data_IF_016726749904
#
_entry.id   IF_016726749904
#
_cell.length_a   1.000
_cell.length_b   1.000
_cell.length_c   1.000
_cell.angle_alpha   90.00
_cell.angle_beta   90.00
_cell.angle_gamma   90.00
#
_symmetry.space_group_name_H-M   'P 1'
#
loop_
_entity.id
_entity.type
_entity.pdbx_description
1 polymer ?
#
# COMPACT_ATOMS: atom_id res chain seq x y z
N UNK A 1 -9.52 -29.82 -1.21
CA UNK A 1 -7.84 -30.13 -1.35
C UNK A 1 -7.28 -28.65 -0.85
N UNK A 2 -6.85 -28.39 0.30
CA UNK A 2 -6.32 -27.35 0.83
C UNK A 2 -5.12 -27.10 0.01
N UNK A 3 -5.41 -26.11 -1.53
CA UNK A 3 -4.19 -26.18 -2.11
C UNK A 3 -3.40 -25.17 -1.11
N UNK A 4 -2.13 -25.67 -0.70
CA UNK A 4 -0.72 -24.97 -0.10
C UNK A 4 -0.57 -23.78 -1.46
N UNK A 5 -0.78 -22.83 -1.60
CA UNK A 5 -0.30 -21.99 -2.50
C UNK A 5 1.32 -22.09 -2.22
N UNK A 6 1.93 -22.54 -3.63
CA UNK A 6 3.18 -22.13 -2.94
C UNK A 6 4.07 -21.08 -3.48
N UNK A 7 5.34 -20.82 -3.20
CA UNK A 7 5.53 -19.27 -3.26
C UNK A 7 5.85 -19.42 -4.42
N UNK A 8 6.55 -21.01 -5.27
CA UNK A 8 7.00 -21.00 -6.64
C UNK A 8 6.04 -20.71 -7.43
N UNK A 9 4.63 -20.98 -7.30
CA UNK A 9 3.46 -20.84 -8.58
C UNK A 9 3.35 -19.43 -8.52
N UNK A 10 2.59 -18.83 -7.22
CA UNK A 10 3.04 -17.18 -6.92
C UNK A 10 4.11 -16.64 -8.04
N UNK A 11 5.45 -17.13 -8.29
CA UNK A 11 6.41 -16.34 -8.97
C UNK A 11 6.26 -16.73 -10.07
N UNK A 12 5.39 -18.11 -10.34
CA UNK A 12 5.35 -18.18 -12.01
C UNK A 12 3.98 -17.05 -12.56
N UNK A 13 2.95 -16.92 -11.86
CA UNK A 13 1.78 -15.97 -12.03
C UNK A 13 2.65 -14.79 -12.05
N UNK A 14 3.31 -14.07 -11.44
CA UNK A 14 3.65 -12.88 -11.14
C UNK A 14 4.75 -12.49 -12.44
N UNK A 15 5.53 -13.63 -12.56
CA UNK A 15 6.80 -13.47 -13.97
C UNK A 15 5.59 -13.18 -15.12
N UNK A 16 4.61 -14.26 -15.04
CA UNK A 16 3.75 -14.00 -16.14
C UNK A 16 2.92 -12.97 -16.98
N UNK A 17 2.65 -12.26 -15.86
CA UNK A 17 2.32 -11.10 -16.09
C UNK A 17 3.35 -10.32 -15.90
N UNK A 18 4.23 -9.83 -15.14
CA UNK A 18 5.55 -8.81 -15.41
C UNK A 18 6.45 -8.82 -16.87
N UNK A 19 6.40 -9.77 -17.38
CA UNK A 19 6.66 -9.86 -18.50
C UNK A 19 6.26 -9.64 -19.63
N UNK A 20 4.50 -9.41 -19.73
CA UNK A 20 4.10 -8.47 -20.79
C UNK A 20 4.48 -7.09 -21.20
N UNK A 21 4.89 -6.16 -20.06
CA UNK A 21 4.87 -5.20 -20.13
C UNK A 21 6.33 -4.66 -20.05
N UNK A 22 7.36 -5.44 -19.28
CA UNK A 22 8.63 -4.93 -18.81
C UNK A 22 9.68 -5.84 -19.50
N UNK A 23 10.49 -5.39 -19.19
CA UNK A 23 12.48 -6.23 -19.56
C UNK A 23 12.47 -7.43 -19.03
N UNK A 24 12.86 -8.32 -19.65
CA UNK A 24 12.67 -9.87 -19.22
C UNK A 24 13.50 -9.59 -17.42
N UNK A 25 14.68 -8.73 -17.78
CA UNK A 25 15.52 -8.87 -17.05
C UNK A 25 14.97 -8.14 -15.44
N UNK A 26 14.15 -6.96 -15.64
CA UNK A 26 13.49 -6.34 -14.45
C UNK A 26 12.35 -6.86 -14.33
N UNK A 27 11.47 -7.42 -14.84
CA UNK A 27 10.18 -8.28 -14.88
C UNK A 27 10.62 -9.35 -13.52
N UNK A 28 11.63 -10.08 -13.58
CA UNK A 28 12.46 -10.97 -12.59
C UNK A 28 12.80 -10.64 -11.56
N UNK A 29 13.22 -9.37 -11.24
CA UNK A 29 13.79 -8.77 -9.87
C UNK A 29 12.24 -8.27 -9.36
N UNK A 30 11.85 -7.54 -9.80
CA UNK A 30 10.29 -7.48 -9.78
C UNK A 30 9.14 -8.43 -9.04
N UNK A 31 9.21 -9.56 -9.57
CA UNK A 31 8.69 -11.02 -9.47
C UNK A 31 8.82 -10.85 -8.07
N UNK A 32 10.15 -11.46 -7.56
CA UNK A 32 10.16 -11.34 -6.13
C UNK A 32 10.28 -10.48 -5.50
N UNK A 33 10.01 -9.31 -5.87
CA UNK A 33 9.41 -8.30 -4.70
C UNK A 33 7.82 -8.30 -4.67
N UNK A 34 7.48 -8.64 -5.74
CA UNK A 34 5.75 -8.51 -5.92
C UNK A 34 4.92 -9.56 -5.28
N UNK A 35 5.77 -10.91 -5.24
CA UNK A 35 5.52 -12.04 -4.23
C UNK A 35 5.90 -11.81 -2.97
N UNK A 36 7.16 -11.25 -2.43
CA UNK A 36 7.26 -10.93 -1.04
C UNK A 36 6.52 -10.09 -0.21
N UNK A 37 5.99 -8.82 -1.26
CA UNK A 37 4.94 -7.56 -0.61
C UNK A 37 3.48 -8.01 -0.20
N UNK A 38 3.17 -9.32 -1.56
CA UNK A 38 1.94 -9.75 -1.54
C UNK A 38 1.69 -10.86 0.57
N UNK A 39 2.76 -11.56 0.19
CA UNK A 39 2.79 -12.88 1.49
C UNK A 39 3.31 -11.64 2.66
N UNK A 40 3.66 -10.23 2.43
CA UNK A 40 3.89 -9.59 3.97
C UNK A 40 2.59 -9.09 4.67
N UNK A 41 1.83 -8.52 3.63
CA UNK A 41 0.26 -8.28 3.58
C UNK A 41 -0.74 -8.98 4.35
N UNK A 42 -0.57 -10.49 3.77
CA UNK A 42 -1.41 -11.84 4.52
C UNK A 42 -1.73 -12.01 5.63
N UNK A 43 -3.29 -11.71 6.48
CA UNK A 43 -3.52 -11.70 7.50
C UNK A 43 -4.35 -12.99 7.19
N UNK A 44 -4.37 -13.54 8.55
CA UNK A 44 -5.05 -14.81 8.47
C UNK A 44 -6.67 -14.71 8.43
N UNK A 45 -7.18 -14.71 7.72
CA UNK A 45 -8.99 -14.70 8.28
C UNK A 45 -9.40 -13.31 7.40
N UNK A 46 -8.93 -12.46 6.80
CA UNK A 46 -8.66 -11.59 6.44
C UNK A 46 -8.46 -11.28 4.73
N UNK A 47 -9.68 -10.57 3.78
CA UNK A 47 -9.22 -10.27 2.19
C UNK A 47 -7.90 -9.47 2.40
N UNK A 48 -7.12 -9.73 1.56
CA UNK A 48 -5.87 -8.78 0.88
C UNK A 48 -5.77 -7.26 0.28
N UNK A 49 -5.92 -6.93 1.16
CA UNK A 49 -6.37 -5.44 0.74
C UNK A 49 -4.93 -4.46 0.29
N UNK A 50 -5.14 -4.60 -1.23
CA UNK A 50 -3.88 -3.60 -1.63
C UNK A 50 -3.54 -2.11 -1.53
N UNK A 51 -4.51 -1.74 -0.87
CA UNK A 51 -4.26 -0.92 -0.06
C UNK A 51 -2.64 -0.38 0.74
N UNK A 52 -2.63 -1.50 1.51
CA UNK A 52 -1.29 -1.79 2.37
C UNK A 52 -0.14 -1.70 1.49
N UNK A 53 0.28 -2.06 0.16
CA UNK A 53 1.05 -1.61 -0.38
C UNK A 53 1.11 -0.23 -1.21
N UNK A 54 1.93 0.41 -0.46
CA UNK A 54 2.64 2.17 -0.96
C UNK A 54 3.45 1.47 -2.61
N UNK A 55 3.18 2.16 -3.26
CA UNK A 55 4.12 2.18 -4.62
C UNK A 55 4.39 3.88 -4.93
N UNK A 56 5.81 4.09 -4.25
CA UNK A 56 6.73 5.36 -4.07
C UNK A 56 7.77 5.48 -5.17
N UNK A 57 7.48 6.10 -5.82
CA UNK A 57 8.87 6.38 -6.68
C UNK A 57 9.59 7.41 -6.66
N UNK A 58 10.94 7.26 -6.90
CA UNK A 58 12.37 8.10 -6.49
C UNK A 58 12.77 8.41 -8.41
N UNK A 59 12.74 9.79 -8.60
CA UNK A 59 13.68 9.75 -10.06
C UNK A 59 15.23 9.67 -9.41
N UNK A 60 16.03 8.70 -10.02
CA UNK A 60 16.86 8.95 -9.97
C UNK A 60 17.95 8.23 -11.74
N UNK A 61 19.39 8.50 -11.81
CA UNK A 61 19.84 8.33 -13.11
C UNK A 61 19.97 6.70 -13.31
N UNK A 62 19.72 6.10 -12.79
CA UNK A 62 19.82 4.46 -12.84
C UNK A 62 18.53 3.83 -12.53
N UNK A 63 18.16 3.21 -13.58
CA UNK A 63 16.87 2.75 -13.82
C UNK A 63 15.96 1.09 -13.60
N UNK A 64 17.34 0.57 -12.33
CA UNK A 64 17.48 -0.93 -12.27
C UNK A 64 17.23 -1.50 -10.82
N UNK A 65 17.47 0.15 -9.61
CA UNK A 65 16.86 -0.15 -8.33
C UNK A 65 15.71 -0.03 -8.27
N UNK A 66 15.24 -1.28 -7.53
CA UNK A 66 13.46 -1.33 -7.57
C UNK A 66 13.73 -2.20 -5.88
N UNK A 67 13.28 -1.98 -4.69
CA UNK A 67 13.69 -2.33 -3.49
C UNK A 67 12.10 -2.97 -2.98
N UNK A 68 12.25 -3.50 -2.68
CA UNK A 68 11.17 -4.16 -1.05
C UNK A 68 11.29 -3.47 -0.09
N UNK A 69 10.85 -2.33 0.50
CA UNK A 69 10.77 -2.48 1.98
C UNK A 69 9.81 -2.49 3.12
N UNK A 70 10.31 -3.25 3.65
CA UNK A 70 9.07 -3.89 4.63
C UNK A 70 8.71 -3.24 5.61
N UNK A 71 8.05 -2.08 5.55
CA UNK A 71 8.04 -0.45 6.27
C UNK A 71 7.18 0.58 5.52
N UNK A 72 7.19 1.34 5.83
CA UNK A 72 6.97 2.52 4.93
C UNK A 72 7.77 3.48 4.67
N UNK A 73 8.13 4.14 3.33
CA UNK A 73 8.72 5.58 2.82
C UNK A 73 7.98 6.65 2.58
N UNK A 74 8.20 7.66 3.40
CA UNK A 74 7.23 8.85 3.55
C UNK A 74 8.34 9.60 2.65
N UNK A 75 7.53 10.69 1.42
CA UNK A 75 7.81 11.94 0.73
C UNK A 75 8.39 12.92 1.45
N UNK A 76 8.36 13.00 2.68
CA UNK A 76 8.51 14.40 3.48
C UNK A 76 9.95 14.03 4.31
N UNK A 77 10.89 14.81 4.52
CA UNK A 77 11.66 14.68 5.49
C UNK A 77 12.15 15.68 6.43
N UNK A 78 12.89 15.99 7.11
CA UNK A 78 13.38 17.03 8.14
C UNK A 78 13.47 18.18 7.74
N UNK A 79 12.94 19.18 8.03
CA UNK A 79 13.10 20.21 7.78
C UNK A 79 14.26 20.87 8.34
N UNK A 80 14.08 20.60 9.67
CA UNK A 80 15.43 21.72 10.73
C UNK A 80 16.82 21.12 10.18
N UNK A 81 18.04 21.48 9.86
CA UNK A 81 19.02 20.82 9.13
C UNK A 81 19.78 20.15 10.57
N UNK A 82 19.37 20.88 11.90
CA UNK A 82 20.00 20.25 13.39
C UNK A 82 19.59 19.00 13.07
N UNK A 83 18.46 17.88 13.03
CA UNK A 83 17.17 16.93 13.04
C UNK A 83 18.38 15.90 12.73
N UNK A 84 18.24 14.79 13.83
CA UNK A 84 18.75 13.37 13.24
C UNK A 84 18.62 12.72 12.06
N UNK A 85 19.63 12.99 11.01
CA UNK A 85 19.47 11.81 9.69
C UNK A 85 19.15 10.62 9.77
N UNK A 86 19.67 9.64 10.86
CA UNK A 86 19.54 7.99 10.97
C UNK A 86 19.74 8.24 12.54
N UNK A 87 18.47 7.40 12.75
CA UNK A 87 18.11 6.92 14.19
C UNK A 87 17.78 4.99 14.07
N UNK A 88 18.37 4.08 15.22
CA UNK A 88 17.79 3.14 15.57
C UNK A 88 17.17 3.34 16.53
N UNK A 89 16.36 2.04 16.71
CA UNK A 89 15.48 1.57 17.70
C UNK A 89 14.50 2.89 17.98
N UNK A 90 13.71 3.03 16.83
CA UNK A 90 12.77 4.03 17.25
C UNK A 90 11.17 4.25 17.47
N UNK A 91 10.84 4.52 18.98
CA UNK A 91 9.22 5.16 18.77
C UNK A 91 8.74 5.91 17.72
N UNK A 92 7.74 5.61 17.38
CA UNK A 92 6.95 6.43 16.30
C UNK A 92 5.69 7.11 16.93
N UNK A 93 5.86 8.34 17.00
CA UNK A 93 4.69 8.67 17.97
C UNK A 93 3.68 9.46 16.32
N UNK A 94 2.32 9.12 15.89
CA UNK A 94 1.62 9.22 15.26
C UNK A 94 0.72 10.16 15.25
N UNK A 95 1.07 11.25 14.97
CA UNK A 95 -0.32 12.58 15.68
C UNK A 95 -1.00 13.18 14.67
N UNK A 96 -2.24 13.77 15.03
CA UNK A 96 -3.02 14.76 14.27
C UNK A 96 -3.31 16.08 14.84
N UNK A 97 -1.95 16.29 15.51
CA UNK A 97 -2.50 17.51 16.38
C UNK A 97 -2.06 18.60 15.44
N UNK A 98 -2.37 19.77 15.81
CA UNK A 98 -2.11 21.43 15.10
C UNK A 98 -0.56 21.72 15.81
N UNK A 99 0.13 21.52 15.50
CA UNK A 99 1.54 22.29 16.24
C UNK A 99 2.02 23.76 15.18
N UNK A 100 0.81 24.46 14.59
CA UNK A 100 1.23 25.65 13.42
C UNK A 100 0.51 26.61 14.60
N UNK A 101 0.65 27.96 13.92
CA UNK A 101 0.04 28.89 14.88
C UNK A 101 -1.20 29.02 13.83
N UNK A 102 -2.72 28.33 14.21
CA UNK A 102 -3.93 28.41 13.66
C UNK A 102 -4.70 29.48 13.90
N UNK A 103 -4.79 30.36 12.61
CA UNK A 103 -5.71 31.49 12.94
C UNK A 103 -7.43 30.89 13.64
N UNK A 104 -8.03 31.68 14.14
CA UNK A 104 -9.50 31.21 14.41
C UNK A 104 -10.25 31.02 13.02
N UNK A 105 -11.15 29.86 12.52
CA UNK A 105 -11.69 30.19 11.57
C UNK A 105 -13.04 31.07 11.91
N UNK A 106 -13.45 31.66 12.73
CA UNK A 106 -14.27 32.27 13.05
C UNK A 106 -13.58 33.78 12.89
N UNK A 107 -13.85 34.65 12.18
CA UNK A 107 -13.41 35.74 12.33
C UNK A 107 -13.88 36.83 13.67
N UNK A 108 -12.61 36.19 14.23
CA UNK A 108 -12.73 37.21 15.74
C UNK A 108 -12.01 38.16 15.65
N UNK A 109 -12.70 39.07 14.73
CA UNK A 109 -12.04 40.55 15.08
C UNK A 109 -11.57 41.04 16.13
N UNK A 110 -10.19 40.51 16.46
CA UNK A 110 -9.38 41.31 17.56
C UNK A 110 -8.98 42.91 17.84
N UNK A 111 -10.16 43.44 17.92
CA UNK A 111 -9.91 45.21 18.37
C UNK A 111 -9.01 45.42 19.39
N UNK A 112 -8.00 45.76 19.67
CA UNK A 112 -6.50 46.00 20.40
C UNK A 112 -6.72 47.31 20.36
N UNK A 113 -6.55 47.97 22.16
CA UNK A 113 -6.62 49.49 22.25
C UNK A 113 -5.32 49.77 22.38
N UNK A 114 -4.64 48.98 22.58
CA UNK A 114 -2.81 49.24 22.85
C UNK A 114 -2.43 48.19 22.23
N UNK A 115 -0.74 48.40 21.43
CA UNK A 115 -0.11 48.10 21.07
C UNK A 115 0.89 46.30 22.25
N UNK A 116 0.62 47.15 23.34
CA UNK A 116 0.88 46.17 24.86
C UNK A 116 0.32 45.18 24.45
N UNK A 117 -1.21 45.32 24.72
CA UNK A 117 -2.39 43.86 24.82
C UNK A 117 -1.94 43.33 23.38
N UNK A 118 -1.60 43.87 22.18
CA UNK A 118 -1.19 43.09 20.88
C UNK A 118 -0.33 41.64 21.28
N UNK A 119 0.92 42.44 21.87
CA UNK A 119 1.96 41.70 21.93
C UNK A 119 1.98 40.67 22.93
N UNK A 120 1.09 41.21 23.94
CA UNK A 120 0.19 39.45 25.06
C UNK A 120 -0.27 38.65 23.99
N UNK A 121 -1.37 39.11 23.47
CA UNK A 121 -2.22 37.83 22.60
C UNK A 121 -1.01 36.79 21.51
N UNK A 122 -0.20 37.61 20.81
CA UNK A 122 0.53 36.95 19.87
C UNK A 122 1.68 35.86 20.84
N UNK A 123 2.54 36.51 22.15
CA UNK A 123 2.73 35.63 22.89
C UNK A 123 1.99 34.60 23.47
N UNK A 124 0.75 34.56 24.03
CA UNK A 124 0.09 33.70 24.70
C UNK A 124 -0.31 32.58 23.40
N UNK A 125 -0.67 32.98 22.45
CA UNK A 125 -0.73 32.20 21.35
C UNK A 125 0.58 31.05 21.25
N UNK A 126 1.42 31.93 20.96
CA UNK A 126 2.57 31.31 21.01
C UNK A 126 2.80 30.27 22.34
N UNK A 127 2.96 30.71 23.34
CA UNK A 127 3.09 29.60 25.04
C UNK A 127 2.08 28.36 24.74
N UNK A 128 0.84 28.77 23.90
CA UNK A 128 0.02 27.84 23.87
C UNK A 128 0.56 26.83 22.86
N UNK A 129 1.55 26.67 21.66
CA UNK A 129 2.03 25.78 21.26
C UNK A 129 3.23 25.19 21.69
N UNK A 130 4.08 26.16 22.40
CA UNK A 130 4.89 25.84 23.48
C UNK A 130 4.52 24.28 24.41
N UNK A 131 3.43 24.83 25.00
CA UNK A 131 3.04 23.89 26.23
C UNK A 131 2.63 22.21 25.12
N UNK A 132 2.49 22.43 24.10
CA UNK A 132 1.73 21.48 23.28
C UNK A 132 3.44 20.48 23.19
N UNK A 133 4.51 21.51 22.76
CA UNK A 133 5.39 20.62 22.30
C UNK A 133 6.35 20.12 23.55
N UNK A 134 6.44 21.27 24.42
CA UNK A 134 6.77 20.75 25.89
C UNK A 134 6.53 19.49 26.63
N UNK A 135 4.94 19.01 26.44
CA UNK A 135 4.17 17.86 26.77
C UNK A 135 4.66 16.73 25.74
N UNK A 136 5.35 16.65 24.40
CA UNK A 136 5.73 15.65 23.69
C UNK A 136 7.33 15.61 24.10
N UNK A 137 7.68 16.38 24.83
CA UNK A 137 9.09 16.52 25.21
C UNK A 137 9.18 15.81 26.36
N UNK A 138 8.38 16.13 27.47
CA UNK A 138 8.16 15.18 28.53
C UNK A 138 7.84 14.07 28.14
N UNK A 139 6.94 13.72 27.09
CA UNK A 139 6.54 12.42 27.16
C UNK A 139 7.46 11.57 26.50
N UNK A 140 8.61 12.13 25.26
CA UNK A 140 10.12 11.60 25.10
C UNK A 140 10.87 11.08 26.40
N UNK A 141 11.03 11.94 27.60
CA UNK A 141 11.59 11.49 28.88
C UNK A 141 10.99 10.25 29.14
N UNK A 142 9.83 10.48 28.99
CA UNK A 142 9.38 8.86 30.31
C UNK A 142 9.36 7.91 29.59
N UNK A 143 9.11 7.83 28.08
CA UNK A 143 9.61 6.64 27.05
C UNK A 143 10.91 6.17 26.77
N UNK A 144 11.74 7.14 26.71
CA UNK A 144 13.37 7.04 26.33
C UNK A 144 13.97 6.97 27.69
N UNK A 145 14.16 5.75 28.28
CA UNK A 145 15.17 5.83 29.57
C UNK A 145 16.14 5.37 28.94
N UNK A 146 16.77 4.69 27.70
CA UNK A 146 17.83 4.71 27.44
C UNK A 146 18.54 5.52 26.15
N UNK A 147 19.55 5.72 25.96
CA UNK A 147 20.57 6.52 25.07
C UNK A 147 20.49 6.53 24.10
N UNK A 148 19.97 5.34 23.42
CA UNK A 148 19.93 4.94 22.18
C UNK A 148 18.99 5.00 21.48
N UNK A 149 17.16 5.03 22.43
CA UNK A 149 16.14 5.30 21.55
C UNK A 149 15.61 6.76 21.05
N UNK A 150 15.89 6.27 19.74
CA UNK A 150 15.01 6.98 19.21
C UNK A 150 13.59 7.71 19.42
N UNK A 151 13.10 8.25 18.93
CA UNK A 151 11.67 9.24 18.90
C UNK A 151 11.75 10.12 17.73
N UNK A 152 10.59 9.76 16.70
CA UNK A 152 10.03 10.39 15.65
C UNK A 152 8.71 10.82 16.02
N UNK A 153 8.07 11.75 15.58
CA UNK A 153 6.92 12.60 15.74
C UNK A 153 6.44 12.22 13.96
N UNK A 154 5.55 12.15 13.65
CA UNK A 154 4.49 12.11 12.53
C UNK A 154 3.65 12.61 12.66
N UNK A 155 3.28 13.88 11.81
CA UNK A 155 2.15 14.87 12.12
C UNK A 155 1.72 14.70 10.46
N UNK A 156 0.16 14.66 10.80
CA UNK A 156 -0.73 14.94 9.76
C UNK A 156 -0.97 16.19 9.27
N UNK A 157 -0.59 17.29 10.21
CA UNK A 157 -1.16 18.93 10.50
C UNK A 157 1.04 19.07 10.54
N UNK A 158 0.82 20.74 10.27
CA UNK A 158 1.79 21.53 9.79
C UNK A 158 2.66 21.42 11.20
N UNK A 159 4.18 21.92 11.46
CA UNK A 159 4.84 22.11 12.57
C UNK A 159 5.07 23.63 12.45
N UNK A 160 5.26 24.36 13.37
CA UNK A 160 5.78 25.99 13.17
C UNK A 160 7.41 25.94 13.20
N UNK A 161 7.93 26.55 12.89
CA UNK A 161 9.56 26.48 13.02
C UNK A 161 9.70 26.89 14.45
N UNK A 162 9.48 27.54 15.37
CA UNK A 162 9.73 27.74 16.59
C UNK A 162 9.67 26.49 17.45
N UNK A 163 8.47 25.47 16.91
CA UNK A 163 7.99 23.87 17.64
C UNK A 163 9.25 22.91 16.47
N UNK A 164 9.66 23.43 15.82
CA UNK A 164 11.10 22.43 15.23
C UNK A 164 12.28 22.55 15.80
N UNK A 165 12.49 24.03 16.23
CA UNK A 165 13.67 24.56 17.18
C UNK A 165 13.65 23.83 18.24
N UNK A 166 12.74 23.16 19.05
CA UNK A 166 12.74 22.52 20.41
C UNK A 166 12.59 21.50 20.38
N UNK A 167 11.76 20.66 19.31
CA UNK A 167 12.04 19.63 18.91
C UNK A 167 13.05 18.79 18.79
N UNK A 168 13.92 19.55 17.58
CA UNK A 168 15.23 19.25 17.24
C UNK A 168 16.27 19.97 18.80
N UNK A 169 16.11 20.60 19.76
CA UNK A 169 16.97 20.44 20.93
C UNK A 169 16.62 19.29 21.61
N UNK A 170 15.21 18.86 21.89
CA UNK A 170 15.11 17.64 22.50
C UNK A 170 15.34 16.43 21.72
N UNK A 171 16.30 16.54 20.32
CA UNK A 171 16.67 15.42 19.54
C UNK A 171 15.48 14.40 19.11
N UNK A 172 14.48 15.21 18.75
CA UNK A 172 13.17 14.37 18.03
C UNK A 172 13.22 14.55 17.02
N UNK A 173 13.12 13.25 15.87
CA UNK A 173 12.83 13.85 14.70
C UNK A 173 11.36 13.84 14.18
N UNK A 174 11.07 15.38 13.68
CA UNK A 174 9.42 15.84 13.46
C UNK A 174 9.11 15.73 11.52
N UNK A 175 8.23 15.27 11.15
CA UNK A 175 7.65 15.18 10.19
C UNK A 175 6.56 15.98 10.14
N UNK A 176 6.78 16.90 9.41
CA UNK A 176 5.11 17.64 9.12
C UNK A 176 4.25 17.23 7.99
N UNK A 177 2.89 17.60 8.28
CA UNK A 177 2.03 17.26 6.62
C UNK A 177 2.36 15.77 5.77
N UNK A 178 2.01 15.33 6.88
CA UNK A 178 2.36 13.78 6.08
C UNK A 178 0.86 13.70 5.53
N UNK A 179 0.59 12.70 4.71
CA UNK A 179 -0.30 12.21 4.25
C UNK A 179 -1.06 11.28 4.84
N UNK A 180 -2.86 11.63 5.02
CA UNK A 180 -3.40 10.79 5.77
C UNK A 180 -3.31 8.68 5.55
N UNK A 181 -3.41 8.97 4.20
CA UNK A 181 -2.94 7.23 3.89
C UNK A 181 -1.77 6.67 4.18
N UNK A 182 -1.01 7.79 4.81
CA UNK A 182 0.12 7.37 5.04
C UNK A 182 -0.17 7.04 6.84
N UNK A 183 -0.68 7.66 8.02
CA UNK A 183 -0.88 7.29 8.82
C UNK A 183 -1.43 5.80 8.90
N UNK A 184 -2.70 5.71 8.35
CA UNK A 184 -3.14 4.23 8.62
C UNK A 184 -2.11 3.25 8.23
N UNK A 185 -1.41 3.46 7.31
CA UNK A 185 0.39 2.62 7.02
C UNK A 185 0.90 2.40 8.05
N UNK A 186 1.43 3.64 8.84
CA UNK A 186 2.50 3.41 9.59
C UNK A 186 1.50 3.00 11.24
N UNK A 187 0.28 3.17 11.56
CA UNK A 187 -0.52 2.44 12.72
C UNK A 187 -0.12 1.07 12.17
N UNK A 188 -0.59 0.57 10.85
CA UNK A 188 -0.18 -0.97 11.02
C UNK A 188 1.00 -1.47 10.74
N UNK A 189 1.74 -0.77 10.57
CA UNK A 189 3.32 -1.33 10.17
C UNK A 189 3.65 -1.40 11.73
N UNK A 190 3.82 -0.13 12.25
CA UNK A 190 4.49 -0.26 13.27
C UNK A 190 3.89 -0.49 15.08
N UNK A 191 2.23 -1.08 14.40
CA UNK A 191 1.85 -1.01 15.74
C UNK A 191 0.97 0.12 16.66
N UNK A 192 1.31 1.17 16.29
CA UNK A 192 0.64 2.44 16.90
C UNK A 192 -0.31 2.81 16.64
N UNK A 193 -1.26 3.68 17.23
CA UNK A 193 -2.73 4.52 16.92
C UNK A 193 -1.80 5.90 16.88
N UNK A 194 -3.36 6.47 16.25
CA UNK A 194 -3.14 7.85 15.83
C UNK A 194 -3.87 8.68 16.79
N UNK A 195 -2.41 9.60 17.36
CA UNK A 195 -3.43 10.01 18.75
C UNK A 195 -4.00 11.93 17.91
N UNK A 196 -4.60 12.27 18.75
CA UNK A 196 -5.69 13.38 18.42
C UNK A 196 -5.26 14.49 19.12
N UNK A 197 -5.02 14.35 20.68
CA UNK A 197 -4.92 15.18 21.68
C UNK A 197 -3.04 14.94 22.53
N UNK A 198 -2.82 16.30 22.49
CA UNK A 198 -1.38 15.85 23.61
C UNK A 198 -1.61 15.11 25.32
N UNK A 199 -2.69 15.87 25.43
CA UNK A 199 -2.80 15.15 26.62
C UNK A 199 -2.92 13.82 26.80
N UNK A 200 -3.38 12.96 26.11
CA UNK A 200 -3.60 11.40 26.65
C UNK A 200 -2.47 11.18 25.62
N UNK A 201 -1.32 11.01 26.15
CA UNK A 201 0.19 10.14 25.40
C UNK A 201 0.11 9.20 26.86
N UNK A 202 -0.14 8.35 26.36
CA UNK A 202 0.38 6.98 26.73
C UNK A 202 0.93 5.85 25.89
N UNK A 203 2.18 5.07 26.56
CA UNK A 203 2.71 4.73 25.82
C UNK A 203 2.41 3.32 24.85
N UNK A 204 1.52 3.15 24.70
CA UNK A 204 0.99 2.27 24.42
C UNK A 204 0.67 2.67 22.56
N UNK A 205 0.19 3.99 22.91
CA UNK A 205 0.16 4.81 21.63
C UNK A 205 1.02 4.97 20.54
N UNK A 206 2.59 4.23 20.88
CA UNK A 206 3.90 4.35 20.08
C UNK A 206 3.98 3.14 19.78
N UNK A 207 3.85 3.67 18.07
CA UNK A 207 4.56 2.63 17.14
C UNK A 207 6.10 2.41 17.09
N UNK A 208 6.31 1.14 16.94
CA UNK A 208 8.17 0.43 16.79
C UNK A 208 8.65 0.41 15.64
N UNK A 209 9.68 0.98 15.50
CA UNK A 209 10.90 0.46 13.80
C UNK A 209 12.01 0.64 14.40
N UNK A 210 12.65 -0.15 14.08
CA UNK A 210 14.09 -0.70 14.20
C UNK A 210 15.11 0.27 13.48
N UNK A 211 15.11 0.77 12.57
CA UNK A 211 15.23 1.65 11.72
C UNK A 211 14.60 2.82 10.96
N UNK A 212 15.35 4.11 11.50
CA UNK A 212 14.50 5.38 10.71
C UNK A 212 15.82 6.40 10.00
N UNK A 213 15.56 6.27 8.76
CA UNK A 213 16.79 6.87 7.96
C UNK A 213 16.49 8.11 7.10
N UNK A 214 16.78 9.38 6.90
CA UNK A 214 16.40 10.35 5.99
C UNK A 214 17.27 10.22 4.47
N UNK A 215 16.57 9.87 3.38
CA UNK A 215 17.60 10.37 2.37
C UNK A 215 17.32 11.31 1.51
N UNK A 216 18.34 12.09 1.18
CA UNK A 216 18.13 13.19 0.28
C UNK A 216 18.27 12.94 -1.37
N UNK A 217 17.50 12.85 -2.00
CA UNK A 217 17.95 13.08 -3.49
C UNK A 217 17.37 14.25 -4.47
N UNK A 218 18.55 14.83 -4.91
CA UNK A 218 18.36 16.11 -5.30
C UNK A 218 17.67 17.43 -4.23
N UNK A 219 16.54 17.67 -4.23
CA UNK A 219 16.14 18.69 -3.23
C UNK A 219 14.86 18.28 -2.49
N UNK A 220 14.32 16.53 -3.13
CA UNK A 220 13.46 16.09 -2.56
C UNK A 220 13.99 15.10 -0.93
N UNK A 221 13.54 15.09 -0.25
CA UNK A 221 13.73 14.76 1.02
C UNK A 221 13.29 13.39 1.21
N UNK A 222 13.01 11.57 1.45
CA UNK A 222 12.60 10.86 1.66
C UNK A 222 12.70 10.12 2.82
N UNK A 223 11.88 9.67 3.83
CA UNK A 223 11.96 9.13 5.35
C UNK A 223 11.87 7.56 5.11
N UNK A 224 12.81 6.83 5.25
CA UNK A 224 12.39 5.25 5.54
C UNK A 224 12.22 4.40 7.04
N UNK A 225 11.07 3.98 7.06
CA UNK A 225 10.82 3.52 7.95
C UNK A 225 11.16 1.90 7.98
N UNK A 226 11.70 1.37 8.86
CA UNK A 226 12.50 -0.28 8.56
C UNK A 226 12.55 -0.73 9.20
N UNK A 227 12.66 -2.22 9.33
CA UNK A 227 12.59 -3.04 10.61
C UNK A 227 11.43 -2.95 11.46
N UNK A 228 10.37 -3.08 10.91
CA UNK A 228 9.26 -2.56 11.43
C UNK A 228 8.30 -4.34 12.60
N UNK A 229 7.83 -4.26 13.37
CA UNK A 229 7.53 -5.44 14.42
C UNK A 229 6.26 -6.42 13.10
N UNK A 230 5.80 -5.28 13.13
CA UNK A 230 4.40 -6.15 12.61
C UNK A 230 3.96 -5.77 11.02
N UNK A 231 5.25 -5.99 9.54
CA UNK A 231 4.96 -5.21 8.73
C UNK A 231 3.62 -5.58 8.04
N UNK A 232 2.47 -5.59 8.18
CA UNK A 232 1.30 -5.00 7.41
C UNK A 232 0.95 -4.47 6.41
N UNK A 233 1.76 -3.71 6.54
CA UNK A 233 2.36 -2.53 5.15
C UNK A 233 3.24 -2.45 4.88
N UNK A 234 3.42 -2.37 3.08
CA UNK A 234 4.70 -2.53 2.59
C UNK A 234 5.13 -1.76 1.68
N UNK A 235 6.27 -1.20 1.19
CA UNK A 235 6.33 0.09 0.18
C UNK A 235 7.84 -0.42 -0.99
N UNK A 236 7.08 -0.69 -2.47
CA UNK A 236 7.92 -0.90 -3.38
C UNK A 236 8.27 0.33 -3.79
N UNK A 237 9.41 0.60 -3.34
CA UNK A 237 10.09 2.07 -4.38
C UNK A 237 10.66 0.88 -5.61
N UNK A 238 10.03 2.31 -6.21
CA UNK A 238 10.83 2.43 -7.22
C UNK A 238 11.65 3.18 -7.89
N UNK A 239 12.88 2.94 -8.26
CA UNK A 239 13.78 3.87 -8.98
C UNK A 239 13.95 4.09 -10.29
N UNK A 240 14.09 5.57 -11.44
CA UNK A 240 13.83 5.31 -12.65
C UNK A 240 14.38 6.59 -12.63
N UNK A 241 15.06 6.82 -13.93
CA UNK A 241 15.90 7.98 -14.97
C UNK A 241 14.80 8.99 -15.44
N UNK A 242 13.38 8.32 -16.01
CA UNK A 242 12.86 8.96 -16.40
C UNK A 242 10.96 9.16 -16.24
N UNK A 243 10.27 10.19 -15.77
CA UNK A 243 8.65 9.63 -15.25
C UNK A 243 8.18 8.68 -15.89
N UNK A 244 8.02 8.31 -17.50
CA UNK A 244 7.57 7.85 -18.13
C UNK A 244 7.81 5.99 -18.03
N UNK A 245 9.07 6.05 -17.79
CA UNK A 245 9.31 4.42 -17.33
C UNK A 245 9.21 3.97 -15.89
N UNK A 246 9.50 4.86 -15.17
CA UNK A 246 8.76 5.07 -13.74
C UNK A 246 7.04 4.21 -13.59
N UNK A 247 6.31 5.21 -14.66
CA UNK A 247 4.59 5.44 -14.41
C UNK A 247 4.71 3.54 -14.92
N UNK A 248 5.25 3.17 -16.24
CA UNK A 248 5.21 2.22 -16.66
C UNK A 248 5.41 0.73 -15.59
N UNK A 249 6.33 1.38 -15.43
CA UNK A 249 6.62 -0.16 -13.60
C UNK A 249 6.08 -0.12 -13.26
N UNK A 250 5.56 1.18 -12.68
CA UNK A 250 4.22 1.50 -11.33
C UNK A 250 2.50 0.44 -11.80
N UNK A 251 2.47 0.83 -13.09
CA UNK A 251 1.84 0.16 -14.10
C UNK A 251 1.51 -1.40 -13.86
N UNK A 252 2.81 -2.07 -14.14
CA UNK A 252 3.34 -3.34 -14.44
C UNK A 252 2.89 -3.82 -12.57
N UNK A 253 3.45 -3.38 -11.88
CA UNK A 253 3.91 -3.80 -10.75
C UNK A 253 1.90 -3.93 -9.88
N UNK A 254 1.17 -2.88 -10.21
CA UNK A 254 0.12 -3.13 -9.63
C UNK A 254 -0.91 -4.14 -10.23
N UNK A 255 -0.45 -4.31 -11.71
CA UNK A 255 -0.68 -5.54 -12.26
C UNK A 255 -0.60 -6.72 -11.80
N UNK A 256 0.84 -6.58 -11.22
CA UNK A 256 1.39 -7.97 -10.92
C UNK A 256 0.65 -8.45 -9.75
N UNK A 257 0.66 -7.52 -8.23
CA UNK A 257 -0.37 -7.16 -7.51
C UNK A 257 -1.37 -8.05 -7.52
N UNK A 258 -2.26 -7.73 -8.39
CA UNK A 258 -4.06 -7.96 -8.68
C UNK A 258 -3.98 -9.53 -8.89
N UNK A 259 -2.51 -9.58 -9.72
CA UNK A 259 -2.43 -11.04 -10.37
C UNK A 259 -2.06 -11.95 -8.83
N UNK A 260 -1.20 -11.82 -8.32
CA UNK A 260 -1.24 -12.40 -7.40
C UNK A 260 -2.49 -12.53 -6.08
N UNK A 261 -2.46 -11.16 -6.18
CA UNK A 261 -3.88 -11.22 -5.21
C UNK A 261 -5.07 -12.34 -5.54
N UNK A 262 -5.40 -12.06 -6.62
CA UNK A 262 -6.61 -13.15 -7.40
C UNK A 262 -6.17 -14.28 -7.35
N UNK A 263 -4.80 -14.66 -7.27
CA UNK A 263 -4.65 -16.31 -7.42
C UNK A 263 -4.56 -16.69 -5.43
N UNK A 264 -3.94 -16.04 -5.05
CA UNK A 264 -4.56 -16.36 -3.34
C UNK A 264 -6.17 -16.55 -2.94
N UNK A 265 -6.98 -15.35 -3.27
CA UNK A 265 -8.20 -15.42 -3.38
C UNK A 265 -8.60 -16.41 -4.11
N UNK A 266 -8.82 -17.01 -5.05
CA UNK A 266 -9.28 -18.23 -6.16
C UNK A 266 -8.97 -19.38 -5.80
N UNK A 267 -7.88 -19.40 -5.12
CA UNK A 267 -7.14 -20.70 -4.55
C UNK A 267 -6.81 -21.44 -5.92
N UNK A 268 -7.07 -20.83 -7.23
CA UNK A 268 -6.45 -21.98 -8.51
C UNK A 268 -5.84 -20.77 -9.48
N UNK A 269 -4.96 -21.54 -10.35
CA UNK A 269 -4.30 -20.71 -11.18
C UNK A 269 -4.97 -21.81 -12.60
N UNK A 270 -5.05 -20.63 -13.63
CA UNK A 270 -5.06 -21.51 -15.08
C UNK A 270 -3.93 -21.26 -16.06
N UNK A 271 -3.60 -22.40 -16.40
CA UNK A 271 -2.25 -22.16 -17.30
C UNK A 271 -2.92 -21.05 -18.71
N UNK A 272 -1.92 -20.27 -19.07
CA UNK A 272 -2.13 -19.46 -19.85
C UNK A 272 -2.69 -19.79 -21.38
N UNK A 273 -3.21 -18.80 -22.14
CA UNK A 273 -4.73 -19.08 -23.43
C UNK A 273 -4.06 -19.74 -23.97
N UNK A 274 -2.79 -20.36 -24.49
CA UNK A 274 -2.42 -21.29 -25.53
C UNK A 274 -2.77 -22.54 -24.74
N UNK A 275 -2.55 -23.37 -23.78
CA UNK A 275 -3.49 -24.38 -23.45
C UNK A 275 -4.64 -24.46 -23.02
N UNK A 276 -5.06 -23.57 -22.47
CA UNK A 276 -6.69 -23.72 -22.24
C UNK A 276 -7.06 -23.61 -23.52
N UNK A 277 -7.28 -22.92 -24.88
CA UNK A 277 -7.91 -22.70 -26.17
C UNK A 277 -7.56 -24.47 -26.69
N UNK A 278 -6.37 -25.04 -26.72
CA UNK A 278 -5.98 -26.26 -26.86
C UNK A 278 -6.94 -27.26 -26.11
N UNK A 279 -7.27 -27.32 -24.71
CA UNK A 279 -7.71 -28.20 -24.20
C UNK A 279 -9.18 -27.51 -24.59
N UNK A 280 -9.82 -26.64 -24.51
CA UNK A 280 -10.92 -26.71 -24.85
C UNK A 280 -11.73 -27.56 -26.18
N UNK A 281 -10.83 -26.65 -26.83
CA UNK A 281 -10.55 -27.29 -28.42
C UNK A 281 -10.64 -28.69 -28.96
N UNK A 282 -9.96 -29.34 -27.61
CA UNK A 282 -9.88 -30.57 -27.68
C UNK A 282 -10.84 -31.06 -27.37
N UNK A 283 -11.66 -30.73 -25.84
CA UNK A 283 -12.82 -31.43 -25.44
C UNK A 283 -14.18 -30.98 -26.07
N UNK A 284 -14.27 -30.07 -27.05
CA UNK A 284 -15.50 -29.66 -28.24
C UNK A 284 -15.19 -30.44 -29.08
N UNK A 285 -13.96 -31.00 -29.35
CA UNK A 285 -13.53 -31.94 -30.59
C UNK A 285 -13.87 -32.93 -30.13
N UNK A 286 -13.76 -33.75 -29.06
CA UNK A 286 -14.41 -35.04 -28.78
C UNK A 286 -15.92 -35.16 -28.44
N UNK A 287 -16.91 -33.87 -28.20
CA UNK A 287 -17.90 -34.22 -28.24
C UNK A 287 -18.29 -34.36 -29.95
N UNK A 288 -17.85 -33.74 -30.75
CA UNK A 288 -19.00 -34.06 -32.39
C UNK A 288 -18.31 -34.81 -32.78
N UNK A 289 -17.07 -36.09 -32.36
CA UNK A 289 -16.76 -37.59 -32.53
C UNK A 289 -17.82 -38.39 -32.28
N UNK A 290 -18.48 -38.21 -30.77
CA UNK A 290 -19.72 -39.21 -30.00
C UNK A 290 -20.90 -39.17 -30.80
N UNK A 291 -21.32 -38.04 -31.65
CA UNK A 291 -22.59 -38.20 -32.17
C UNK A 291 -22.39 -38.83 -33.88
N UNK A 292 -21.39 -39.40 -33.70
CA UNK A 292 -21.54 -40.04 -35.58
C UNK A 292 -21.43 -41.39 -35.56
N UNK A 293 -21.28 -41.91 -34.74
CA UNK A 293 -21.27 -43.58 -34.45
C UNK A 293 -22.50 -44.01 -33.29
N UNK A 294 -23.85 -43.84 -33.66
CA UNK A 294 -24.26 -44.90 -33.81
C UNK A 294 -26.02 -44.84 -34.33
N UNK A 295 -26.46 -46.16 -35.26
CA UNK A 295 -28.03 -45.58 -36.27
C UNK A 295 -28.91 -46.29 -35.19
N UNK A 296 -30.38 -45.28 -35.08
CA UNK A 296 -31.28 -45.50 -34.35
C UNK A 296 -32.07 -46.75 -34.89
N UNK A 297 -31.86 -48.15 -33.76
CA UNK A 297 -32.49 -49.43 -33.41
C UNK A 297 -34.15 -48.22 -32.99
N UNK A 298 -35.43 -48.58 -33.92
CA UNK A 298 -36.29 -48.20 -33.53
C UNK A 298 -36.91 -49.07 -32.97
N UNK A 299 -37.40 -49.25 -31.51
CA UNK A 299 -38.53 -50.69 -31.14
C UNK A 299 -39.51 -49.88 -30.76
N UNK A 300 -40.64 -50.03 -30.97
CA UNK A 300 -41.91 -50.02 -30.50
C UNK A 300 -43.13 -49.19 -30.41
N UNK A 301 -44.07 -49.10 -31.21
CA UNK A 301 -45.20 -48.49 -30.87
C UNK A 301 -46.34 -49.65 -32.22
N UNK A 302 -46.80 -50.20 -31.44
CA UNK A 302 -48.60 -50.77 -31.55
C UNK A 302 -48.94 -50.09 -30.51
N UNK A 303 -50.61 -50.31 -30.89
CA UNK A 303 -51.61 -50.91 -31.86
C UNK A 303 -52.14 -49.99 -33.13
N UNK A 304 -52.55 -50.58 -33.84
CA UNK A 304 -53.45 -51.24 -34.48
C UNK A 304 -54.44 -51.17 -35.73
N UNK A 305 -55.30 -51.62 -36.17
CA UNK A 305 -55.16 -51.93 -37.38
C UNK A 305 -56.13 -51.04 -38.66
N UNK A 306 -56.12 -50.93 -39.75
CA UNK A 306 -56.88 -51.34 -41.25
C UNK A 306 -56.41 -50.57 -42.55
N UNK A 307 -56.14 -51.14 -43.33
CA UNK A 307 -57.04 -50.87 -44.48
C UNK A 307 -55.90 -49.83 -45.65
N UNK A 308 -55.33 -50.56 -47.14
CA UNK A 308 -54.53 -49.80 -47.95
C UNK A 308 -56.02 -48.97 -49.11
N UNK A 309 -55.26 -48.21 -49.56
CA UNK A 309 -54.11 -47.43 -50.56
C UNK A 309 -55.26 -46.18 -51.42
N UNK A 310 -54.15 -45.21 -51.53
CA UNK A 310 -53.67 -44.61 -52.75
C UNK A 310 -53.06 -43.37 -52.24
N UNK A 311 -52.60 -42.95 -53.79
CA UNK A 311 -51.47 -42.54 -54.18
C UNK A 311 -51.88 -40.93 -54.24
N UNK A 312 -50.92 -40.05 -54.13
CA UNK A 312 -50.48 -38.59 -54.53
C UNK A 312 -51.50 -37.68 -54.46
N UNK A 313 -50.90 -36.11 -54.74
CA UNK A 313 -50.82 -35.11 -54.72
C UNK A 313 -50.07 -33.79 -53.80
N UNK A 314 -48.20 -33.08 -54.07
CA UNK A 314 -48.57 -32.32 -54.83
C UNK A 314 -49.06 -31.44 -54.21
N UNK A 315 -48.04 -30.17 -53.89
CA UNK A 315 -47.19 -29.76 -54.24
C UNK A 315 -47.39 -28.19 -54.00
N UNK A 316 -45.70 -27.47 -53.03
CA UNK A 316 -45.50 -26.23 -53.00
C UNK A 316 -45.99 -25.23 -51.58
N UNK A 317 -45.51 -25.21 -51.08
CA UNK A 317 -44.05 -24.00 -51.15
C UNK A 317 -44.84 -22.68 -51.04
N UNK A 318 -44.18 -22.06 -49.61
CA UNK A 318 -43.73 -20.59 -50.06
C UNK A 318 -42.16 -20.06 -49.51
#
# INVERSE_FOLDING_TARGET
>A
MDVNIDRELLMQVARSSLHTKLAPALAEQLTSIVVDAVLTIQREGKQIDLFMVEIMSMLHKTAADTKLIKGLVLDHGARHPGMLKYQDNCHILICNVSLEYEKTELNSGFFYASPEEREKMVQAERRFVQERVEKIIAFKESVCTDEKSGFVVINQKGIDPQALDLLCRAGIVALRRAKRRNMERLALACGGYAVNSVDDLEPECLGYAGKVYETVLGEDKYTFVEDVTNPFSCTVLIKGPNAHTVAQIKDAVRDGLRAVKNTIEDGTALPRRRCRVLALGQADGVQEDRERQDPPRCRGLCPGPADHPQDACRQLGL
#
